data_IF_489161737687
#
_entry.id   IF_489161737687
#
_cell.length_a   1.000
_cell.length_b   1.000
_cell.length_c   1.000
_cell.angle_alpha   90.00
_cell.angle_beta   90.00
_cell.angle_gamma   90.00
#
_symmetry.space_group_name_H-M   'P 1'
#
loop_
_entity.id
_entity.type
_entity.pdbx_description
1 polymer ?
#
# COMPACT_ATOMS: atom_id res chain seq x y z
N UNK A 1 19.10 9.49 -2.91
CA UNK A 1 18.18 8.66 -2.36
C UNK A 1 18.82 7.55 -3.86
N UNK A 2 19.17 6.27 -2.99
CA UNK A 2 20.08 5.44 -3.63
C UNK A 2 18.90 4.12 -4.24
N UNK A 3 18.69 4.21 -5.35
CA UNK A 3 17.82 2.49 -5.80
C UNK A 3 19.17 1.69 -6.07
N UNK A 4 19.43 0.64 -5.45
CA UNK A 4 20.12 -0.45 -5.76
C UNK A 4 19.47 -2.00 -5.50
N UNK A 5 19.25 -2.48 -7.04
CA UNK A 5 18.71 -3.60 -6.95
C UNK A 5 17.13 -3.64 -7.19
N UNK A 6 16.71 -2.57 -7.69
CA UNK A 6 14.91 -2.34 -7.83
C UNK A 6 14.46 -2.07 -6.20
N UNK A 7 15.48 -1.68 -4.92
CA UNK A 7 14.70 -1.29 -4.10
C UNK A 7 15.03 0.44 -3.52
N UNK A 8 13.58 1.03 -3.55
CA UNK A 8 14.07 2.94 -3.40
C UNK A 8 14.53 2.77 -1.51
N UNK A 9 15.14 3.23 -1.10
CA UNK A 9 15.70 3.29 0.36
C UNK A 9 15.27 4.95 0.71
N UNK A 10 14.40 4.77 1.30
CA UNK A 10 14.16 6.49 2.16
C UNK A 10 14.17 6.46 3.58
N UNK A 11 14.56 7.62 3.57
CA UNK A 11 15.09 8.40 5.35
C UNK A 11 14.58 9.58 5.41
N UNK A 12 13.19 10.19 4.81
CA UNK A 12 12.36 11.29 4.49
C UNK A 12 12.37 11.65 6.51
N UNK A 13 11.55 10.40 6.67
CA UNK A 13 10.94 10.93 8.16
C UNK A 13 11.78 10.65 9.35
N UNK A 14 13.14 11.05 8.88
CA UNK A 14 14.13 11.06 9.90
C UNK A 14 13.97 12.55 10.77
N UNK A 15 13.64 12.60 12.29
CA UNK A 15 13.82 13.46 12.45
C UNK A 15 15.53 14.29 12.94
N UNK A 16 15.35 15.48 13.20
CA UNK A 16 16.25 16.51 12.86
C UNK A 16 17.21 16.71 14.19
N UNK A 17 17.05 16.44 15.21
CA UNK A 17 17.77 15.78 16.38
C UNK A 17 18.25 14.27 16.53
N UNK A 18 17.84 13.40 15.32
CA UNK A 18 17.94 11.83 15.97
C UNK A 18 19.48 12.16 15.71
N UNK A 19 20.47 12.84 15.19
CA UNK A 19 21.77 12.67 15.08
C UNK A 19 22.77 13.06 16.63
N UNK A 20 21.90 13.76 17.17
CA UNK A 20 22.23 13.97 18.28
C UNK A 20 21.66 13.48 19.47
N UNK A 21 20.38 12.81 19.19
CA UNK A 21 19.95 12.03 20.51
C UNK A 21 19.66 10.86 19.83
N UNK A 22 20.60 10.05 19.36
CA UNK A 22 19.25 8.57 18.73
C UNK A 22 19.19 7.57 19.64
N UNK A 23 19.28 7.13 20.76
CA UNK A 23 19.12 7.00 21.99
C UNK A 23 17.56 6.83 22.59
N UNK A 24 17.10 8.08 22.13
CA UNK A 24 15.82 8.49 22.39
C UNK A 24 14.34 8.02 21.50
N UNK A 25 15.18 7.36 20.05
CA UNK A 25 14.55 7.22 18.71
C UNK A 25 14.63 5.08 18.83
N UNK A 26 13.92 4.62 18.59
CA UNK A 26 13.72 2.98 17.85
C UNK A 26 13.33 3.30 16.71
N UNK A 27 14.41 2.89 15.54
CA UNK A 27 14.02 2.97 14.56
C UNK A 27 13.08 1.42 13.81
N UNK A 28 11.79 1.54 13.26
CA UNK A 28 11.55 0.48 12.86
C UNK A 28 11.37 0.91 11.51
N UNK A 29 11.94 -0.29 10.34
CA UNK A 29 12.15 -0.32 8.83
C UNK A 29 11.14 -1.05 8.04
N UNK A 30 10.22 -0.37 7.65
CA UNK A 30 8.83 -0.79 7.09
C UNK A 30 9.21 -0.82 5.24
N UNK A 31 8.92 -2.09 4.96
CA UNK A 31 8.90 -2.46 3.24
C UNK A 31 7.75 -2.35 2.70
N UNK A 32 7.30 -1.26 1.55
CA UNK A 32 6.35 -1.57 1.18
C UNK A 32 6.03 -1.98 -0.47
N UNK A 33 5.53 -2.66 -1.00
CA UNK A 33 5.00 -3.51 -2.08
C UNK A 33 3.70 -3.68 -2.41
N UNK A 34 3.32 -3.88 -3.75
CA UNK A 34 1.59 -4.05 -4.22
C UNK A 34 1.79 -4.54 -5.81
N UNK A 35 0.87 -4.80 -6.08
CA UNK A 35 0.50 -5.49 -7.39
C UNK A 35 1.67 -6.46 -8.44
N UNK A 36 1.69 -7.69 -7.13
CA UNK A 36 2.65 -8.37 -7.81
C UNK A 36 2.40 -9.32 -8.55
N UNK A 37 0.95 -9.37 -8.95
CA UNK A 37 0.20 -10.31 -9.95
C UNK A 37 1.06 -11.80 -10.01
N UNK A 38 0.93 -12.33 -9.20
CA UNK A 38 1.94 -13.61 -9.12
C UNK A 38 3.39 -13.96 -9.40
N UNK A 39 4.01 -12.49 -9.61
CA UNK A 39 5.63 -12.36 -9.73
C UNK A 39 6.20 -11.75 -8.26
N UNK A 40 5.63 -12.25 -7.40
CA UNK A 40 6.26 -11.15 -5.87
C UNK A 40 7.47 -12.42 -5.83
N UNK A 41 7.98 -13.91 -6.24
CA UNK A 41 9.05 -13.91 -6.05
C UNK A 41 10.43 -13.62 -6.72
N UNK A 42 9.84 -12.88 -8.17
CA UNK A 42 10.53 -12.34 -8.73
C UNK A 42 11.33 -10.76 -8.36
N UNK A 43 10.54 -10.49 -6.88
CA UNK A 43 10.88 -9.37 -6.31
C UNK A 43 12.35 -9.47 -5.47
N UNK A 44 13.11 -8.34 -5.67
CA UNK A 44 14.00 -8.04 -4.44
C UNK A 44 13.72 -7.78 -3.43
N UNK A 45 13.34 -8.53 -2.07
CA UNK A 45 12.31 -7.43 -1.08
C UNK A 45 13.56 -7.45 0.38
N UNK A 46 13.70 -6.36 0.86
CA UNK A 46 14.74 -6.08 1.42
C UNK A 46 14.38 -6.58 3.16
N UNK A 47 15.43 -6.87 3.32
CA UNK A 47 14.88 -7.39 5.04
C UNK A 47 14.45 -5.66 5.49
N UNK A 48 13.31 -6.02 6.85
CA UNK A 48 12.62 -5.38 7.52
C UNK A 48 12.34 -5.47 8.55
N UNK A 49 11.49 -4.64 9.17
CA UNK A 49 10.93 -5.20 10.58
C UNK A 49 9.11 -5.40 10.18
N UNK A 50 8.48 -4.69 9.21
CA UNK A 50 7.13 -4.52 8.39
C UNK A 50 7.70 -5.02 6.78
N UNK A 51 6.10 -5.70 6.65
CA UNK A 51 5.98 -5.76 5.27
C UNK A 51 4.67 -5.13 4.89
N UNK A 52 4.77 -4.56 4.04
CA UNK A 52 3.15 -3.81 3.58
C UNK A 52 3.06 -4.30 2.33
N UNK A 53 1.14 -4.83 1.90
CA UNK A 53 1.76 -5.23 0.68
C UNK A 53 0.07 -4.61 0.01
N UNK A 54 -0.02 -3.79 -0.43
CA UNK A 54 -0.71 -2.90 -0.91
C UNK A 54 -2.24 -3.13 -1.92
N UNK A 55 -1.78 -5.25 -1.86
CA UNK A 55 -3.07 -5.82 -2.77
C UNK A 55 -2.34 -5.92 -4.34
N UNK A 56 -3.33 -6.44 -4.86
CA UNK A 56 -3.04 -7.13 -6.33
C UNK A 56 -2.00 -8.02 -6.60
N UNK A 57 -2.08 -9.08 -5.63
CA UNK A 57 -0.82 -10.45 -5.04
C UNK A 57 -1.58 -11.49 -6.17
N UNK A 58 -2.62 -11.71 -6.62
CA UNK A 58 -3.45 -12.71 -7.53
C UNK A 58 -3.81 -11.91 -8.95
N UNK A 59 -3.85 -12.82 -9.89
CA UNK A 59 -4.69 -12.46 -10.99
C UNK A 59 -6.43 -12.66 -10.70
N UNK A 60 -7.22 -11.75 -11.75
CA UNK A 60 -8.43 -11.60 -11.40
C UNK A 60 -9.18 -12.87 -12.24
N UNK A 61 -8.80 -13.16 -13.24
CA UNK A 61 -8.48 -14.80 -13.85
C UNK A 61 -8.71 -16.25 -12.85
N UNK A 62 -7.54 -16.14 -12.12
CA UNK A 62 -7.34 -17.10 -10.65
C UNK A 62 -8.69 -17.40 -10.41
N UNK A 63 -9.64 -16.74 -9.81
CA UNK A 63 -10.98 -16.53 -9.34
C UNK A 63 -12.12 -17.33 -10.07
N UNK A 64 -12.49 -17.75 -11.55
CA UNK A 64 -12.92 -17.99 -12.08
C UNK A 64 -12.93 -19.37 -12.76
N UNK A 65 -11.56 -20.17 -12.30
CA UNK A 65 -11.47 -21.32 -12.73
C UNK A 65 -11.35 -22.13 -11.64
N UNK A 66 -12.17 -21.97 -10.34
CA UNK A 66 -12.33 -22.44 -9.12
C UNK A 66 -13.16 -23.72 -9.73
N UNK A 67 -13.06 -25.00 -8.96
CA UNK A 67 -13.71 -26.43 -8.90
C UNK A 67 -13.88 -26.52 -7.09
N UNK A 68 -15.09 -27.42 -6.55
CA UNK A 68 -15.18 -27.53 -5.24
C UNK A 68 -13.69 -28.79 -5.24
N UNK A 69 -13.10 -29.15 -5.98
CA UNK A 69 -11.54 -29.95 -5.67
C UNK A 69 -10.52 -28.79 -5.24
N UNK A 70 -10.62 -27.39 -5.51
CA UNK A 70 -9.96 -26.57 -5.66
C UNK A 70 -10.62 -25.10 -5.26
N UNK A 71 -11.36 -24.68 -4.24
CA UNK A 71 -12.42 -23.55 -3.87
C UNK A 71 -11.11 -22.43 -3.97
N UNK A 72 -10.38 -22.52 -3.83
CA UNK A 72 -8.64 -21.33 -3.63
C UNK A 72 -7.56 -21.50 -4.98
N UNK A 73 -7.69 -20.50 -5.23
CA UNK A 73 -6.46 -19.81 -6.35
C UNK A 73 -5.08 -20.38 -6.17
N UNK A 74 -4.94 -21.07 -6.54
CA UNK A 74 -3.12 -21.37 -6.25
C UNK A 74 -2.27 -19.84 -6.49
N UNK A 75 -2.91 -19.20 -7.05
CA UNK A 75 -2.07 -17.98 -6.61
C UNK A 75 -1.96 -17.74 -5.32
N UNK A 76 -3.63 -17.79 -4.84
CA UNK A 76 -3.19 -17.40 -3.06
C UNK A 76 -2.74 -18.38 -2.50
N UNK A 77 -2.24 -19.62 -2.56
CA UNK A 77 -1.76 -20.25 -2.06
C UNK A 77 -0.27 -19.81 -1.71
N UNK A 78 0.27 -19.64 -3.03
CA UNK A 78 1.90 -19.43 -3.75
C UNK A 78 2.55 -18.38 -2.92
N UNK A 79 1.60 -16.92 -2.96
CA UNK A 79 1.54 -15.86 -2.15
C UNK A 79 1.98 -16.06 -0.71
N UNK A 80 0.53 -16.65 0.18
CA UNK A 80 0.82 -16.71 1.42
C UNK A 80 1.90 -17.57 2.27
N UNK A 81 2.68 -18.71 0.82
CA UNK A 81 3.71 -19.31 1.12
C UNK A 81 5.17 -18.65 0.89
N UNK A 82 5.12 -17.65 0.44
CA UNK A 82 6.06 -16.73 -0.38
C UNK A 82 6.27 -15.73 0.77
N UNK A 83 4.98 -15.76 1.41
CA UNK A 83 4.65 -14.42 2.73
C UNK A 83 5.57 -15.02 3.87
N UNK A 84 5.16 -16.50 4.14
CA UNK A 84 5.91 -17.48 5.53
C UNK A 84 7.52 -17.61 5.46
N UNK A 85 8.30 -17.33 3.64
CA UNK A 85 9.74 -17.46 3.56
C UNK A 85 10.53 -15.56 3.69
N UNK A 86 9.58 -14.93 3.98
CA UNK A 86 9.99 -13.67 4.41
C UNK A 86 10.23 -13.28 5.84
N UNK A 87 11.31 -13.34 6.29
CA UNK A 87 11.85 -12.41 7.51
C UNK A 87 11.31 -11.65 8.36
N UNK A 88 10.63 -10.59 7.39
CA UNK A 88 9.85 -9.94 8.18
C UNK A 88 8.70 -10.36 9.54
N UNK A 89 9.29 -9.60 10.78
CA UNK A 89 8.12 -9.89 12.00
C UNK A 89 6.91 -10.00 11.90
N UNK A 90 6.23 -8.65 11.31
CA UNK A 90 5.34 -7.93 11.23
C UNK A 90 4.60 -8.04 9.86
N UNK A 91 3.65 -8.43 8.67
CA UNK A 91 3.33 -8.64 7.70
C UNK A 91 1.43 -7.95 7.40
N UNK A 92 2.01 -7.43 6.97
CA UNK A 92 0.30 -6.71 6.73
C UNK A 92 0.09 -6.70 5.51
N UNK A 93 -1.32 -7.38 4.83
CA UNK A 93 -1.96 -7.08 3.41
C UNK A 93 -3.16 -6.70 3.60
N UNK A 94 -3.48 -6.09 2.42
CA UNK A 94 -5.03 -5.74 2.20
C UNK A 94 -5.38 -6.42 0.71
N UNK A 95 -6.86 -6.58 0.41
CA UNK A 95 -6.78 -6.72 -0.62
C UNK A 95 -6.82 -5.92 -2.15
N UNK A 96 -6.71 -5.93 -2.86
CA UNK A 96 -7.00 -5.11 -4.30
C UNK A 96 -8.18 -5.53 -5.12
N UNK A 97 -8.05 -4.92 -6.34
CA UNK A 97 -9.35 -5.43 -6.98
C UNK A 97 -9.19 -6.55 -8.15
N UNK A 98 -7.91 -7.14 -7.82
CA UNK A 98 -7.97 -8.79 -8.24
C UNK A 98 -8.27 -9.58 -7.53
N UNK A 99 -8.48 -9.40 -6.36
CA UNK A 99 -9.12 -10.66 -5.10
C UNK A 99 -10.26 -10.74 -4.90
N UNK A 100 -10.97 -10.45 -5.92
CA UNK A 100 -12.42 -10.56 -6.14
C UNK A 100 -13.22 -11.44 -5.40
N UNK A 101 -12.69 -12.71 -5.24
CA UNK A 101 -13.59 -13.34 -4.09
C UNK A 101 -13.27 -13.02 -3.17
N UNK A 102 -12.69 -12.44 -2.21
CA UNK A 102 -12.68 -11.81 -1.01
C UNK A 102 -14.32 -10.87 -0.83
N UNK A 103 -14.84 -10.51 -1.54
CA UNK A 103 -15.71 -10.01 -1.68
C UNK A 103 -17.25 -10.83 -0.93
N UNK A 104 -16.56 -12.60 -1.49
CA UNK A 104 -17.93 -13.91 -1.05
C UNK A 104 -17.07 -14.45 0.02
N UNK A 105 -16.12 -13.90 0.86
CA UNK A 105 -15.59 -14.82 2.34
C UNK A 105 -15.79 -13.53 3.24
N UNK A 106 -15.86 -14.22 4.38
CA UNK A 106 -15.75 -13.41 5.90
C UNK A 106 -13.84 -13.68 6.44
N UNK A 107 -13.83 -12.01 6.84
CA UNK A 107 -12.46 -12.03 7.05
C UNK A 107 -11.90 -13.16 7.68
N UNK A 108 -12.70 -14.09 8.84
CA UNK A 108 -12.17 -15.31 9.67
C UNK A 108 -11.62 -16.36 8.46
N UNK A 109 -12.48 -16.19 7.65
CA UNK A 109 -11.97 -17.60 6.22
C UNK A 109 -10.50 -16.88 5.89
N UNK A 110 -11.00 -15.78 5.20
CA UNK A 110 -9.63 -14.80 4.59
C UNK A 110 -8.28 -15.29 5.28
N UNK A 111 -8.54 -14.74 6.73
CA UNK A 111 -7.34 -14.89 7.99
C UNK A 111 -6.48 -16.26 8.24
N UNK A 112 -7.39 -17.01 8.42
CA UNK A 112 -7.61 -18.48 8.92
C UNK A 112 -7.08 -19.87 7.57
N UNK A 113 -7.73 -19.65 6.71
CA UNK A 113 -7.65 -20.39 5.72
C UNK A 113 -6.36 -20.08 4.28
N UNK A 114 -6.48 -18.73 3.96
CA UNK A 114 -5.93 -18.14 2.71
C UNK A 114 -4.94 -17.60 2.86
N UNK A 115 -4.75 -16.59 4.49
CA UNK A 115 -3.41 -15.72 4.64
C UNK A 115 -3.35 -16.00 6.19
N UNK A 116 -2.50 -17.01 6.24
CA UNK A 116 -1.87 -17.46 7.47
C UNK A 116 -1.06 -17.06 8.00
N UNK A 117 0.11 -16.55 6.91
CA UNK A 117 1.80 -15.78 7.21
C UNK A 117 1.74 -14.35 7.35
N UNK A 118 0.43 -13.90 7.06
CA UNK A 118 0.46 -12.53 7.31
C UNK A 118 -0.87 -12.19 8.19
N UNK A 119 -1.12 -10.45 8.59
CA UNK A 119 -2.45 -10.16 9.18
C UNK A 119 -3.29 -9.28 7.89
N UNK A 120 -3.91 -9.91 7.35
CA UNK A 120 -5.01 -9.43 6.39
C UNK A 120 -6.03 -8.32 7.08
N UNK A 121 -5.77 -7.30 6.42
CA UNK A 121 -6.40 -5.73 6.99
C UNK A 121 -7.74 -5.54 6.06
N UNK A 122 -8.76 -5.07 6.38
CA UNK A 122 -10.46 -4.70 6.29
C UNK A 122 -10.57 -3.95 7.14
N UNK A 123 -10.67 -2.65 6.93
CA UNK A 123 -10.88 -1.29 7.32
C UNK A 123 -10.53 -1.40 8.77
N UNK A 124 -9.27 -1.87 9.09
CA UNK A 124 -9.05 -1.93 10.15
C UNK A 124 -7.68 -1.28 10.82
N UNK A 125 -7.58 -0.44 11.74
CA UNK A 125 -6.28 -0.37 12.93
C UNK A 125 -5.52 -0.94 13.57
N UNK A 126 -4.12 -1.41 13.63
CA UNK A 126 -3.58 -2.02 14.16
C UNK A 126 -2.40 -1.03 14.53
N UNK A 127 -1.86 -1.29 16.03
CA UNK A 127 -0.50 -0.67 16.30
C UNK A 127 0.39 -1.60 16.66
N UNK A 128 1.90 -1.32 16.07
CA UNK A 128 2.87 -2.49 16.12
C UNK A 128 4.17 -1.55 16.12
N UNK A 129 4.90 -2.00 17.12
CA UNK A 129 6.20 -1.53 16.94
C UNK A 129 6.09 0.19 16.70
N UNK A 130 5.36 1.04 17.81
CA UNK A 130 4.90 2.05 17.97
C UNK A 130 4.37 3.31 16.88
N UNK A 131 4.00 2.12 15.68
CA UNK A 131 3.23 2.73 14.51
C UNK A 131 2.06 2.14 14.07
N UNK A 132 0.96 3.25 14.33
CA UNK A 132 -0.25 2.95 13.86
C UNK A 132 -0.41 2.52 12.25
N UNK A 133 -0.72 1.90 11.83
CA UNK A 133 -1.40 1.27 10.31
C UNK A 133 -2.94 0.70 10.22
N UNK A 134 -3.08 1.47 9.30
CA UNK A 134 -4.49 1.87 8.87
C UNK A 134 -4.95 1.06 7.36
N UNK A 135 -5.34 -0.56 7.53
CA UNK A 135 -5.51 -1.18 6.19
C UNK A 135 -6.95 -0.93 5.22
N UNK A 136 -6.85 -0.65 3.95
CA UNK A 136 -8.54 -0.09 3.70
C UNK A 136 -8.52 -0.52 2.02
N UNK A 137 -8.88 -1.96 2.24
CA UNK A 137 -8.57 -2.61 1.14
C UNK A 137 -9.78 -2.17 -0.23
N UNK A 138 -9.51 -2.72 -1.54
CA UNK A 138 -10.24 -2.22 -2.62
C UNK A 138 -12.10 -2.59 -1.98
N UNK A 139 -12.95 -1.13 -2.28
CA UNK A 139 -14.00 -1.72 -1.84
C UNK A 139 -14.90 -1.97 -3.04
N UNK A 140 -15.02 -3.61 -2.61
CA UNK A 140 -15.97 -4.59 -3.50
C UNK A 140 -17.83 -3.77 -3.73
N UNK A 141 -18.01 -3.80 -2.73
CA UNK A 141 -19.16 -3.25 -2.53
C UNK A 141 -19.85 -2.01 -1.63
N UNK A 142 -19.16 -1.71 -0.90
CA UNK A 142 -19.22 0.03 -0.53
C UNK A 142 -18.91 1.00 -1.64
N UNK A 143 -19.87 1.76 -1.06
CA UNK A 143 -19.64 3.26 -2.04
C UNK A 143 -18.32 4.19 -1.59
N UNK A 144 -17.20 4.16 -2.66
CA UNK A 144 -16.04 5.34 -1.87
C UNK A 144 -16.05 6.05 -0.73
N UNK A 145 -17.48 7.15 -1.16
CA UNK A 145 -17.73 8.10 0.38
C UNK A 145 -18.11 7.84 1.79
N UNK A 146 -18.42 6.45 1.58
CA UNK A 146 -18.57 5.76 2.82
C UNK A 146 -17.45 5.28 3.51
N UNK A 147 -16.59 4.51 3.22
CA UNK A 147 -15.86 3.97 2.76
C UNK A 147 -14.49 4.92 3.71
N UNK A 148 -14.44 6.03 3.34
CA UNK A 148 -13.16 6.56 3.83
C UNK A 148 -13.75 7.07 5.58
N UNK A 149 -14.74 7.30 5.14
CA UNK A 149 -15.12 8.74 6.76
C UNK A 149 -14.84 7.25 8.50
N UNK A 150 -14.45 5.62 8.17
CA UNK A 150 -14.46 5.23 9.07
C UNK A 150 -13.11 5.09 9.14
N UNK A 151 -11.79 5.91 8.67
CA UNK A 151 -10.55 5.66 8.91
C UNK A 151 -10.60 7.01 9.86
N UNK A 152 -9.54 6.30 10.79
CA UNK A 152 -9.31 7.26 12.17
C UNK A 152 -7.87 8.96 11.72
N UNK A 153 -8.42 9.87 12.46
CA UNK A 153 -7.46 11.13 11.88
C UNK A 153 -5.90 10.66 12.59
N UNK A 154 -5.01 11.05 12.08
CA UNK A 154 -3.30 11.35 12.63
C UNK A 154 -3.08 9.97 12.59
N UNK A 155 -2.89 8.98 12.10
CA UNK A 155 -2.38 7.38 12.09
C UNK A 155 -0.95 7.73 11.24
N UNK A 156 -0.36 7.11 11.59
CA UNK A 156 1.15 7.25 10.72
C UNK A 156 1.23 6.55 9.68
N UNK A 157 0.47 5.64 9.34
CA UNK A 157 0.39 4.56 7.81
C UNK A 157 -1.04 4.16 7.62
N UNK A 158 -1.18 5.12 6.28
CA UNK A 158 -2.55 4.83 5.91
C UNK A 158 -2.18 3.89 4.39
N UNK A 159 -2.18 2.10 4.19
CA UNK A 159 -2.89 1.43 3.39
C UNK A 159 -4.20 1.24 2.50
N UNK A 160 -3.78 1.94 1.34
CA UNK A 160 -5.20 1.42 0.62
C UNK A 160 -4.79 0.99 -0.76
N UNK A 161 -5.93 0.09 -1.77
CA UNK A 161 -5.15 -0.04 -2.81
C UNK A 161 -5.76 0.80 -4.03
N UNK A 162 -6.50 1.52 -4.14
CA UNK A 162 -6.39 3.14 -5.00
C UNK A 162 -6.03 4.13 -4.38
N UNK A 163 -5.30 4.42 -5.48
CA UNK A 163 -4.42 5.48 -5.06
C UNK A 163 -5.49 6.86 -4.93
N UNK A 164 -4.79 8.03 -4.35
CA UNK A 164 -6.00 9.31 -4.23
C UNK A 164 -5.77 10.15 -5.70
N UNK A 165 -6.78 10.91 -5.95
CA UNK A 165 -6.19 11.23 -7.11
C UNK A 165 -5.49 12.66 -7.69
N UNK A 166 -4.73 12.62 -8.41
CA UNK A 166 -3.72 13.90 -8.75
C UNK A 166 -2.50 13.05 -8.11
N UNK A 167 -2.33 12.19 -7.36
CA UNK A 167 -1.31 11.96 -7.08
C UNK A 167 -1.06 10.18 -7.40
N UNK A 168 0.12 10.02 -8.01
CA UNK A 168 1.15 8.81 -8.45
C UNK A 168 -0.09 8.19 -9.35
N UNK A 169 -1.00 8.80 -10.10
CA UNK A 169 -2.43 7.79 -10.45
C UNK A 169 -2.67 7.58 -12.23
N UNK A 170 -1.76 8.20 -12.63
CA UNK A 170 -1.89 8.40 -14.23
C UNK A 170 -1.51 7.15 -14.70
N UNK A 171 -2.82 6.47 -15.19
CA UNK A 171 -2.85 5.16 -15.97
C UNK A 171 -3.00 5.27 -17.29
N UNK A 172 -2.04 4.80 -18.32
CA UNK A 172 -2.31 4.33 -19.84
C UNK A 172 -3.71 3.92 -19.84
N UNK A 173 -4.42 4.68 -21.07
CA UNK A 173 -5.22 4.61 -21.54
C UNK A 173 -5.41 4.41 -23.08
N UNK A 174 -4.99 3.46 -23.65
CA UNK A 174 -4.94 3.35 -25.18
C UNK A 174 -6.30 3.03 -25.93
N UNK A 175 -7.18 3.17 -25.31
CA UNK A 175 -8.58 3.55 -26.72
C UNK A 175 -9.32 4.72 -26.20
N UNK A 176 -8.94 5.79 -25.43
CA UNK A 176 -9.04 7.32 -25.38
C UNK A 176 -8.09 7.98 -26.28
N UNK A 177 -8.86 8.83 -27.24
CA UNK A 177 -8.15 10.01 -27.51
C UNK A 177 -7.26 10.49 -26.53
N UNK A 178 -5.99 10.80 -26.66
CA UNK A 178 -4.95 11.36 -26.38
C UNK A 178 -5.19 13.16 -25.81
N UNK A 179 -5.39 13.37 -24.50
CA UNK A 179 -5.24 14.35 -23.91
C UNK A 179 -4.25 15.84 -24.42
N UNK A 180 -4.68 16.41 -25.13
CA UNK A 180 -3.58 17.39 -25.42
C UNK A 180 -3.09 18.67 -24.76
N UNK A 181 -4.62 18.98 -24.23
CA UNK A 181 -4.57 20.18 -23.02
C UNK A 181 -3.37 20.02 -21.62
N UNK A 182 -3.11 21.05 -21.32
CA UNK A 182 -2.23 21.04 -20.08
C UNK A 182 -3.59 20.22 -19.12
N UNK A 183 -2.67 19.79 -17.91
CA UNK A 183 -3.53 19.46 -16.74
C UNK A 183 -3.36 20.18 -15.49
N UNK A 184 -4.49 21.41 -15.50
CA UNK A 184 -4.22 22.23 -14.27
C UNK A 184 -4.00 21.58 -13.25
N UNK A 185 -4.27 20.56 -12.50
CA UNK A 185 -4.29 19.83 -11.39
C UNK A 185 -2.91 18.96 -11.53
N UNK A 186 -1.88 18.78 -12.29
CA UNK A 186 -0.39 18.35 -12.23
C UNK A 186 0.75 19.30 -12.87
N UNK A 187 0.39 20.29 -12.19
CA UNK A 187 2.02 20.79 -12.72
C UNK A 187 1.36 21.56 -14.25
N UNK A 188 0.42 21.79 -14.70
CA UNK A 188 -0.08 21.77 -15.91
C UNK A 188 0.91 20.99 -16.97
N UNK A 189 1.04 20.02 -16.69
CA UNK A 189 1.32 18.40 -17.29
C UNK A 189 0.62 18.30 -18.65
N UNK A 190 1.04 18.32 -20.31
CA UNK A 190 0.21 17.22 -20.84
C UNK A 190 0.39 15.77 -20.75
N UNK A 191 -1.04 14.87 -20.31
CA UNK A 191 -0.72 13.65 -20.18
C UNK A 191 -0.68 12.74 -21.52
N UNK A 192 -1.55 12.95 -22.72
CA UNK A 192 -1.45 12.44 -23.76
C UNK A 192 -2.30 11.21 -23.46
N UNK A 193 -1.87 9.76 -23.57
CA UNK A 193 -2.84 9.15 -23.44
C UNK A 193 -2.85 8.36 -22.03
N UNK A 194 -2.60 9.12 -21.48
CA UNK A 194 -2.93 9.26 -19.74
C UNK A 194 -4.10 9.46 -19.45
N UNK A 195 -4.76 8.82 -18.10
CA UNK A 195 -5.37 9.70 -17.58
C UNK A 195 -5.25 9.38 -15.99
N UNK A 196 -6.12 9.96 -15.10
CA UNK A 196 -6.20 9.75 -14.02
C UNK A 196 -7.20 8.94 -13.54
N UNK A 197 -6.93 7.71 -12.40
CA UNK A 197 -7.60 7.07 -11.68
C UNK A 197 -7.48 6.80 -10.36
N UNK A 198 -7.34 8.14 -9.98
CA UNK A 198 -7.68 7.99 -8.35
C UNK A 198 -8.65 8.68 -8.18
N UNK A 199 -9.01 8.34 -6.84
CA UNK A 199 -10.01 8.97 -6.20
C UNK A 199 -10.40 9.75 -5.59
N UNK A 200 -10.88 10.93 -5.88
CA UNK A 200 -11.28 11.78 -5.37
C UNK A 200 -11.32 12.30 -4.00
N UNK A 201 -12.44 11.14 -3.63
CA UNK A 201 -12.96 11.33 -1.96
C UNK A 201 -12.11 10.78 -1.41
N UNK A 202 -11.00 9.75 -1.56
CA UNK A 202 -9.92 9.32 -0.67
C UNK A 202 -8.73 10.48 -0.80
N UNK A 203 -8.77 11.44 -1.77
CA UNK A 203 -7.58 12.56 -1.76
C UNK A 203 -7.92 13.29 -1.21
N UNK A 204 -9.29 14.30 -0.98
CA UNK A 204 -9.96 14.76 0.26
C UNK A 204 -9.99 14.12 1.62
N UNK A 205 -10.22 13.07 1.60
CA UNK A 205 -10.18 12.56 3.30
C UNK A 205 -8.67 12.35 3.80
N UNK A 206 -7.52 12.44 3.07
CA UNK A 206 -6.42 12.10 3.37
C UNK A 206 -5.71 13.50 3.49
N UNK A 207 -5.96 14.64 2.78
CA UNK A 207 -5.50 16.02 3.17
C UNK A 207 -5.73 16.76 3.75
N UNK A 208 -7.46 16.20 4.20
CA UNK A 208 -7.95 16.90 5.17
C UNK A 208 -8.36 17.05 6.36
N UNK A 209 -8.30 15.73 6.32
CA UNK A 209 -8.94 14.95 7.75
C UNK A 209 -7.67 13.96 8.41
N UNK A 210 -7.43 12.43 7.32
CA UNK A 210 -6.41 12.04 8.27
C UNK A 210 -4.94 11.95 8.50
N UNK A 211 -4.85 12.87 7.44
CA UNK A 211 -3.35 13.56 7.46
C UNK A 211 -2.02 12.91 8.20
N UNK A 212 -1.88 10.95 7.25
CA UNK A 212 -1.12 10.11 7.47
C UNK A 212 0.54 10.94 7.38
N UNK A 213 1.56 10.11 8.08
CA UNK A 213 2.94 10.48 7.73
C UNK A 213 3.08 9.92 6.08
N UNK A 214 2.35 8.63 6.38
CA UNK A 214 2.80 7.81 4.85
C UNK A 214 1.24 7.48 4.20
N UNK A 215 1.43 7.73 3.20
CA UNK A 215 -0.14 7.06 2.79
C UNK A 215 0.41 5.74 1.26
N UNK A 216 0.83 4.67 1.71
CA UNK A 216 0.95 3.06 0.52
C UNK A 216 -0.21 3.29 -0.21
N UNK A 217 0.02 2.99 -1.12
CA UNK A 217 -1.15 2.18 -2.64
C UNK A 217 -0.38 1.68 -3.83
N UNK A 218 -1.39 1.05 -4.58
CA UNK A 218 -0.90 0.33 -5.62
C UNK A 218 -2.02 0.84 -6.84
N UNK A 219 -2.38 -0.25 -7.68
CA UNK A 219 -3.39 -0.21 -8.34
C UNK A 219 -3.10 0.45 -10.12
N UNK A 220 -2.09 1.80 -9.96
CA UNK A 220 -1.66 2.23 -10.89
C UNK A 220 -0.52 2.02 -11.60
N UNK A 221 -0.21 0.91 -12.76
CA UNK A 221 0.77 0.43 -12.69
C UNK A 221 2.07 0.92 -13.56
N UNK A 222 1.43 2.59 -14.25
CA UNK A 222 2.53 2.98 -14.95
C UNK A 222 3.22 4.11 -14.30
N UNK A 223 2.67 4.89 -12.74
CA UNK A 223 2.77 5.61 -12.33
C UNK A 223 3.58 5.22 -11.12
N UNK A 224 4.23 4.29 -10.73
CA UNK A 224 4.98 4.02 -9.15
C UNK A 224 6.31 5.67 -8.94
N UNK A 225 6.14 5.22 -7.63
CA UNK A 225 7.08 6.32 -7.19
C UNK A 225 6.63 6.80 -6.10
N UNK A 226 7.23 7.92 -5.37
CA UNK A 226 6.65 9.06 -4.15
C UNK A 226 6.52 10.15 -4.63
N UNK A 227 5.71 10.61 -3.65
CA UNK A 227 5.65 12.27 -3.77
C UNK A 227 6.02 12.62 -2.23
N UNK A 228 6.13 13.65 -1.93
CA UNK A 228 5.73 14.50 -0.28
C UNK A 228 4.93 15.58 -1.14
N UNK A 229 3.55 15.26 0.13
CA UNK A 229 2.91 16.46 -0.25
C UNK A 229 2.00 16.84 1.00
N UNK A 230 1.84 17.82 1.77
CA UNK A 230 1.23 18.41 2.78
C UNK A 230 1.55 17.32 4.27
N UNK A 231 2.89 17.26 4.35
CA UNK A 231 3.45 16.44 5.46
C UNK A 231 2.77 15.28 5.09
N UNK A 232 2.56 14.27 4.35
CA UNK A 232 2.48 12.92 3.64
C UNK A 232 3.15 12.61 2.86
N UNK A 233 3.92 11.79 3.03
CA UNK A 233 4.54 10.41 1.89
C UNK A 233 3.71 9.64 1.14
N UNK A 234 3.64 10.00 0.49
CA UNK A 234 2.64 9.23 -0.68
C UNK A 234 3.57 8.19 -1.36
N UNK A 235 3.11 6.98 -1.33
CA UNK A 235 3.77 5.69 -2.51
C UNK A 235 3.27 5.40 -3.11
N UNK A 236 3.36 5.19 -4.42
CA UNK A 236 2.61 4.29 -5.11
C UNK A 236 3.77 3.07 -5.35
N UNK A 237 3.40 2.19 -4.83
CA UNK A 237 4.30 0.59 -4.26
C UNK A 237 3.79 -0.15 -5.65
N UNK A 238 3.24 0.17 -7.11
CA UNK A 238 3.02 -1.16 -7.95
C UNK A 238 4.14 -1.32 -8.41
N UNK A 239 4.66 -2.53 -8.77
CA UNK A 239 5.69 -3.57 -8.55
C UNK A 239 5.87 -4.61 -10.02
N UNK A 240 4.06 -4.82 -10.71
CA UNK A 240 4.00 -5.10 -11.75
C UNK A 240 4.89 -4.81 -12.71
N UNK A 241 5.30 -3.66 -13.30
CA UNK A 241 6.33 -3.27 -14.53
C UNK A 241 7.66 -2.90 -13.91
N UNK A 242 7.91 -2.52 -12.96
CA UNK A 242 9.38 -1.84 -12.18
C UNK A 242 9.60 -3.32 -11.67
N UNK A 243 9.18 -3.98 -11.29
CA UNK A 243 9.95 -5.12 -9.85
C UNK A 243 10.35 -3.81 -8.91
N UNK A 244 9.87 -2.86 -8.38
CA UNK A 244 10.29 -2.23 -7.41
C UNK A 244 9.64 -2.24 -5.83
N UNK A 245 10.18 -2.18 -5.03
CA UNK A 245 10.15 -2.47 -3.74
C UNK A 245 10.60 -0.44 -2.89
N UNK A 246 9.82 -0.59 -1.88
CA UNK A 246 9.95 0.74 -1.46
C UNK A 246 10.72 0.17 0.17
N UNK A 247 11.64 0.68 0.93
CA UNK A 247 12.14 0.58 2.22
C UNK A 247 11.81 2.53 2.58
N UNK A 248 11.56 2.26 3.79
CA UNK A 248 11.81 3.72 4.62
C UNK A 248 11.70 3.09 6.54
N UNK A 249 12.07 4.21 7.03
CA UNK A 249 12.54 4.08 8.25
C UNK A 249 11.80 4.95 9.32
N UNK A 250 10.64 4.66 10.01
CA UNK A 250 10.14 4.55 11.04
C UNK A 250 10.85 5.22 12.32
N UNK A 251 10.86 6.67 12.61
CA UNK A 251 11.65 7.08 14.12
C UNK A 251 10.30 7.23 15.41
N UNK A 252 10.46 5.85 16.21
CA UNK A 252 9.56 6.24 17.33
C UNK A 252 9.98 6.62 18.68
N UNK A 253 9.73 7.93 18.81
CA UNK A 253 9.89 8.42 20.23
C UNK A 253 9.77 7.89 21.30
N UNK A 254 10.39 7.38 21.55
CA UNK A 254 10.44 6.56 23.43
C UNK A 254 10.06 7.35 24.32
N UNK A 255 10.42 8.40 24.34
CA UNK A 255 9.63 9.29 25.68
C UNK A 255 8.35 9.79 25.32
N UNK A 256 7.61 9.52 24.13
CA UNK A 256 6.36 10.11 23.98
C UNK A 256 5.22 8.17 24.23
N UNK A 257 5.94 7.39 24.37
CA UNK A 257 5.04 5.80 24.64
C UNK A 257 4.51 6.05 25.96
N UNK A 258 6.16 6.66 27.13
CA UNK A 258 5.60 5.96 28.45
C UNK A 258 4.02 7.35 28.73
N UNK A 259 3.66 8.08 28.24
CA UNK A 259 2.60 8.76 28.64
C UNK A 259 1.03 8.85 27.94
N UNK A 260 1.25 7.47 27.12
CA UNK A 260 0.01 6.34 26.59
C UNK A 260 -0.37 5.52 27.19
N UNK A 261 -0.24 5.43 28.68
CA UNK A 261 -0.39 4.37 29.40
C UNK A 261 -1.75 4.33 30.52
#
# INVERSE_FOLDING_TARGET
>A
MSSINGVSHMDILKPTDYDENPARYKKVSVVIVSDTHKNHRRLAIPNGDILLHCGDFSNRHDWYNLSDENPIPKSIVDFNQWLGTLPHQHKFVIGGNHEIGFAQLSLEDIQSKLLTNCKYLQDELVEVEGITIYGSPWPFTQSYRSKWSSIPDHIDVLMTHVPPQYILDLAYQPKKAPITEPCAMCDDKVHGSYGHWGSRSLKRAVLERIQPRVHCFGHVHDDPGYKYENNTLFINAAANLTHQSFKLNFYVDLNKQEYAQ
#
